data_IF_188346185756
#
_entry.id   IF_188346185756
#
_cell.length_a   1.000
_cell.length_b   1.000
_cell.length_c   1.000
_cell.angle_alpha   90.00
_cell.angle_beta   90.00
_cell.angle_gamma   90.00
#
_symmetry.space_group_name_H-M   'P 1'
#
loop_
_entity.id
_entity.type
_entity.pdbx_description
1 polymer ?
#
# COMPACT_ATOMS: atom_id res chain seq x y z
N UNK A 1 2.55 -4.73 81.43
CA UNK A 1 2.97 -3.12 80.79
C UNK A 1 4.48 -2.58 82.06
N UNK A 2 4.95 -2.59 80.92
CA UNK A 2 6.35 -1.25 80.97
C UNK A 2 6.33 -0.52 79.75
N UNK A 3 6.13 0.66 80.45
CA UNK A 3 6.19 1.88 79.34
C UNK A 3 7.47 2.47 79.72
N UNK A 4 8.16 2.55 78.23
CA UNK A 4 9.62 3.10 78.01
C UNK A 4 8.62 4.60 77.45
N UNK A 5 9.03 6.01 78.24
CA UNK A 5 8.87 7.11 77.73
C UNK A 5 10.29 7.73 77.06
N UNK A 6 10.51 7.84 76.04
CA UNK A 6 11.71 9.25 75.43
C UNK A 6 12.37 9.19 75.95
N UNK A 7 13.47 9.21 74.74
CA UNK A 7 14.19 10.52 74.70
C UNK A 7 14.49 10.72 72.85
N UNK A 8 13.83 12.14 72.37
CA UNK A 8 13.99 12.46 71.15
C UNK A 8 15.23 12.92 71.14
N UNK A 9 16.09 13.03 69.99
CA UNK A 9 16.51 14.39 69.11
C UNK A 9 15.94 14.82 67.75
N UNK A 10 15.28 15.69 66.87
CA UNK A 10 15.26 16.46 66.71
C UNK A 10 16.05 16.52 65.55
N UNK A 11 15.44 16.76 64.55
CA UNK A 11 15.56 17.55 63.15
C UNK A 11 17.43 17.26 62.54
N UNK A 12 17.56 16.96 61.41
CA UNK A 12 18.16 17.89 60.57
C UNK A 12 17.37 17.59 59.10
N UNK A 13 16.34 18.60 58.83
CA UNK A 13 16.08 18.30 57.37
C UNK A 13 16.93 19.20 56.36
N UNK A 14 17.37 17.65 55.65
CA UNK A 14 18.22 17.89 54.41
C UNK A 14 17.97 17.61 53.27
N UNK A 15 17.11 18.77 52.61
CA UNK A 15 16.73 18.49 51.11
C UNK A 15 17.95 18.32 50.69
N UNK A 16 17.98 17.52 50.01
CA UNK A 16 19.02 16.91 48.75
C UNK A 16 18.29 16.88 47.52
N UNK A 17 17.73 17.55 46.60
CA UNK A 17 17.45 17.40 45.36
C UNK A 17 18.64 16.23 44.61
N UNK A 18 18.60 15.08 44.41
CA UNK A 18 19.27 14.66 43.58
C UNK A 18 18.66 14.10 41.89
N UNK A 19 18.50 15.38 40.80
CA UNK A 19 18.34 15.45 39.87
C UNK A 19 18.53 13.44 39.09
N UNK A 20 17.12 13.46 38.70
CA UNK A 20 17.38 12.23 37.80
C UNK A 20 18.13 13.20 36.59
N UNK A 21 19.49 12.53 35.84
CA UNK A 21 19.53 12.70 34.27
C UNK A 21 19.49 12.09 33.64
N UNK A 22 18.91 12.57 32.37
CA UNK A 22 18.42 12.19 30.86
C UNK A 22 17.50 10.38 30.92
N UNK A 23 16.92 10.86 30.52
CA UNK A 23 15.88 11.22 28.84
C UNK A 23 16.59 10.53 27.94
N UNK A 24 15.52 10.33 27.31
CA UNK A 24 16.04 9.24 25.83
C UNK A 24 16.84 7.89 25.32
N UNK A 25 15.83 6.93 25.90
CA UNK A 25 16.07 5.78 24.67
C UNK A 25 14.66 5.23 24.36
N UNK A 26 13.95 6.13 23.55
CA UNK A 26 12.54 5.72 23.27
C UNK A 26 12.59 5.87 21.74
N UNK A 27 13.96 5.51 21.04
CA UNK A 27 14.38 5.67 19.49
C UNK A 27 14.40 4.47 19.23
N UNK A 28 13.75 3.33 19.24
CA UNK A 28 13.64 2.45 18.10
C UNK A 28 12.71 2.22 17.42
N UNK A 29 13.93 3.43 16.71
CA UNK A 29 13.28 3.42 14.73
C UNK A 29 11.91 2.54 14.37
N UNK A 30 11.02 3.20 14.68
CA UNK A 30 9.84 2.88 13.99
C UNK A 30 9.66 2.85 12.31
N UNK A 31 10.75 2.01 11.94
CA UNK A 31 10.11 1.99 10.43
C UNK A 31 9.43 1.81 10.49
N UNK A 32 7.96 2.19 10.41
CA UNK A 32 6.29 2.18 10.42
C UNK A 32 6.82 2.24 8.72
N UNK A 33 7.06 1.11 7.41
CA UNK A 33 7.07 1.64 6.24
C UNK A 33 5.33 2.31 6.32
N UNK A 34 5.50 3.29 5.75
CA UNK A 34 4.86 4.41 5.52
C UNK A 34 3.78 3.68 4.92
N UNK A 35 2.29 4.06 5.15
CA UNK A 35 0.90 3.06 5.24
C UNK A 35 0.56 3.62 3.70
N UNK A 36 0.73 2.35 2.94
CA UNK A 36 0.96 2.22 1.12
C UNK A 36 -0.56 3.20 0.40
N UNK A 37 -1.63 3.56 1.71
CA UNK A 37 -2.46 4.30 1.01
C UNK A 37 -2.53 5.37 1.19
N UNK A 38 -1.27 6.04 1.60
CA UNK A 38 -1.31 7.46 1.68
C UNK A 38 0.10 7.83 0.74
N UNK A 39 0.80 6.92 0.40
CA UNK A 39 1.91 6.88 -0.86
C UNK A 39 1.15 7.02 -2.26
N UNK A 40 -0.04 6.80 -2.64
CA UNK A 40 -0.65 6.59 -3.88
C UNK A 40 -1.09 8.29 -4.14
N UNK A 41 -1.10 9.28 -3.17
CA UNK A 41 -0.91 10.44 -3.33
C UNK A 41 0.67 11.14 -3.82
N UNK A 42 1.37 10.40 -4.09
CA UNK A 42 2.89 11.25 -3.80
C UNK A 42 3.16 11.61 -5.41
N UNK A 43 3.86 12.50 -5.33
CA UNK A 43 4.40 13.10 -6.60
C UNK A 43 5.41 12.48 -7.26
N UNK A 44 6.01 11.70 -6.89
CA UNK A 44 6.77 10.37 -7.53
C UNK A 44 5.97 9.12 -7.95
N UNK A 45 5.94 9.24 -9.30
CA UNK A 45 5.28 8.02 -10.01
C UNK A 45 5.88 6.50 -9.31
N UNK A 46 7.32 6.26 -8.56
CA UNK A 46 8.15 5.33 -8.54
C UNK A 46 7.41 4.91 -6.86
N UNK A 47 7.23 5.98 -6.38
CA UNK A 47 6.35 5.74 -4.90
C UNK A 47 4.77 5.34 -4.74
N UNK A 48 3.57 6.01 -5.78
CA UNK A 48 2.75 5.44 -5.90
C UNK A 48 2.43 4.24 -6.90
N UNK A 49 3.30 3.75 -7.74
CA UNK A 49 3.85 1.96 -8.18
C UNK A 49 3.96 1.37 -7.14
N UNK A 50 5.11 1.60 -6.52
CA UNK A 50 5.88 0.65 -5.06
C UNK A 50 4.20 0.14 -4.24
N UNK A 51 3.43 1.57 -3.71
CA UNK A 51 2.50 1.56 -3.37
C UNK A 51 1.01 0.88 -3.53
N UNK A 52 0.89 1.19 -5.22
CA UNK A 52 0.03 0.20 -5.77
C UNK A 52 0.50 -1.39 -5.65
N UNK A 53 1.41 -1.65 -5.75
CA UNK A 53 2.31 -3.11 -5.23
C UNK A 53 1.75 -3.52 -4.21
N UNK A 54 2.24 -3.31 -3.39
CA UNK A 54 2.08 -3.53 -1.36
C UNK A 54 0.74 -3.69 -1.85
N UNK A 55 -0.07 -2.83 -1.42
CA UNK A 55 -1.94 -3.08 -1.70
C UNK A 55 -2.10 -4.08 -2.22
N UNK A 56 -1.50 -4.72 -3.10
CA UNK A 56 -2.53 -5.69 -4.22
C UNK A 56 -1.82 -6.79 -3.64
N UNK A 57 -0.40 -7.11 -3.06
CA UNK A 57 0.46 -8.18 -2.19
C UNK A 57 -0.62 -7.93 -1.37
N UNK A 58 -0.97 -7.42 -0.28
CA UNK A 58 -1.57 -7.31 0.62
C UNK A 58 -2.98 -7.82 0.51
N UNK A 59 -3.46 -7.81 -0.43
CA UNK A 59 -4.71 -8.16 -0.84
C UNK A 59 -5.97 -7.15 -0.40
N UNK A 60 -5.46 -5.79 -0.23
CA UNK A 60 -6.27 -4.54 0.11
C UNK A 60 -7.23 -4.22 -0.97
N UNK A 61 -8.29 -4.60 -0.27
CA UNK A 61 -9.55 -4.42 -1.29
C UNK A 61 -10.39 -3.31 -1.32
N UNK A 62 -10.05 -2.50 -0.18
CA UNK A 62 -10.14 -0.91 -0.15
C UNK A 62 -9.53 -0.10 -0.78
N UNK A 63 -8.32 -0.70 -1.17
CA UNK A 63 -7.78 0.13 -2.08
C UNK A 63 -8.22 0.55 -3.47
N UNK A 64 -9.75 -0.47 -3.88
CA UNK A 64 -9.77 -0.53 -5.29
C UNK A 64 -10.47 1.07 -5.64
N UNK A 65 -11.46 1.51 -4.96
CA UNK A 65 -11.30 2.79 -5.61
C UNK A 65 -10.18 4.08 -5.43
N UNK A 66 -9.32 4.00 -5.28
CA UNK A 66 -8.42 4.74 -5.06
C UNK A 66 -7.35 3.65 -6.29
N UNK A 67 -6.97 2.95 -6.95
CA UNK A 67 -6.53 1.86 -8.48
C UNK A 67 -7.50 2.41 -9.22
N UNK A 68 -8.50 2.36 -8.67
CA UNK A 68 -9.48 3.15 -10.54
C UNK A 68 -9.27 4.29 -10.45
N UNK A 69 -9.09 5.59 -9.39
CA UNK A 69 -8.92 6.25 -10.67
C UNK A 69 -7.36 6.63 -10.52
N UNK A 70 -6.51 5.71 -10.42
CA UNK A 70 -5.26 5.48 -11.12
C UNK A 70 -4.89 5.24 -12.41
N UNK A 71 -6.19 4.35 -12.56
CA UNK A 71 -6.04 4.22 -14.04
C UNK A 71 -5.91 5.56 -15.36
N UNK A 72 -6.01 6.68 -14.40
CA UNK A 72 -6.09 7.53 -15.15
C UNK A 72 -4.61 8.17 -14.87
N UNK A 73 -4.13 7.80 -14.38
CA UNK A 73 -2.47 8.45 -13.89
C UNK A 73 -1.59 9.20 -15.41
N UNK A 74 -0.74 10.26 -15.14
CA UNK A 74 -0.28 10.51 -15.91
C UNK A 74 1.20 9.57 -16.49
N UNK A 75 1.48 8.58 -15.17
CA UNK A 75 2.95 7.53 -16.06
C UNK A 75 2.11 6.23 -15.99
N UNK A 76 2.64 6.15 -16.97
CA UNK A 76 2.50 4.77 -17.65
C UNK A 76 2.34 3.43 -16.82
N UNK A 77 3.60 3.24 -16.36
CA UNK A 77 3.80 2.44 -15.24
C UNK A 77 2.70 2.50 -14.21
N UNK A 78 2.45 3.53 -13.49
CA UNK A 78 1.30 3.41 -12.55
C UNK A 78 -0.04 3.06 -13.15
N UNK A 79 -0.04 3.13 -14.22
CA UNK A 79 -1.48 2.57 -14.81
C UNK A 79 -1.16 1.76 -15.06
N UNK A 80 -0.65 0.95 -15.34
CA UNK A 80 -0.34 -0.51 -15.77
C UNK A 80 -0.20 -1.33 -14.24
N UNK A 81 0.28 -1.03 -13.19
CA UNK A 81 0.43 -1.21 -11.60
C UNK A 81 -0.91 -1.20 -11.50
N UNK A 82 -1.52 -0.24 -11.74
CA UNK A 82 -3.08 -0.46 -11.07
C UNK A 82 -3.93 -0.71 -11.80
N UNK A 83 -3.92 -1.43 -13.36
CA UNK A 83 -4.40 -2.75 -13.78
C UNK A 83 -4.32 -3.46 -13.57
N UNK A 84 -3.41 -4.00 -13.13
CA UNK A 84 -2.78 -5.37 -12.66
C UNK A 84 -3.15 -5.51 -11.41
N UNK A 85 -2.78 -4.83 -10.08
CA UNK A 85 -3.46 -4.30 -9.21
C UNK A 85 -5.31 -4.72 -8.89
N UNK A 86 -6.00 -4.13 -9.54
CA UNK A 86 -7.54 -4.61 -10.22
C UNK A 86 -7.98 -6.18 -10.20
N UNK A 87 -7.15 -6.12 -11.47
CA UNK A 87 -6.76 -7.63 -11.71
C UNK A 87 -6.88 -8.77 -10.74
N UNK A 88 -5.43 -8.58 -9.81
CA UNK A 88 -5.68 -9.25 -8.82
C UNK A 88 -6.19 -9.31 -7.48
N UNK A 89 -7.27 -8.14 -7.77
CA UNK A 89 -8.28 -8.01 -6.97
C UNK A 89 -9.50 -8.73 -6.87
N UNK A 90 -9.58 -8.34 -8.16
CA UNK A 90 -11.21 -8.72 -8.93
C UNK A 90 -11.35 -9.99 -9.22
N UNK A 91 -10.02 -10.20 -10.06
CA UNK A 91 -10.22 -11.22 -11.22
C UNK A 91 -10.41 -10.49 -12.64
N UNK A 92 -10.75 -9.16 -13.02
CA UNK A 92 -10.77 -8.79 -13.82
C UNK A 92 -10.30 -7.53 -14.52
N UNK A 93 -10.28 -7.48 -15.60
CA UNK A 93 -9.60 -5.45 -16.36
C UNK A 93 -10.38 -5.28 -16.99
N UNK A 94 -11.46 -5.43 -17.26
CA UNK A 94 -12.82 -5.00 -18.00
C UNK A 94 -12.60 -4.25 -19.06
N UNK A 95 -11.30 -4.66 -20.03
CA UNK A 95 -11.29 -4.66 -21.20
C UNK A 95 -10.46 -2.89 -20.85
N UNK A 96 -9.75 -2.66 -19.97
CA UNK A 96 -8.82 -1.61 -19.80
C UNK A 96 -7.58 -2.09 -20.33
N UNK A 97 -6.89 -1.20 -21.36
CA UNK A 97 -5.24 -1.21 -21.67
C UNK A 97 -4.79 0.21 -21.34
N UNK A 98 -3.60 -0.15 -20.71
CA UNK A 98 -2.89 0.96 -20.00
C UNK A 98 -2.26 1.93 -20.83
N UNK A 99 -1.35 1.50 -21.90
CA UNK A 99 -0.46 1.82 -23.45
C UNK A 99 -1.75 2.58 -23.89
N UNK A 100 -3.04 2.32 -24.13
CA UNK A 100 -4.21 3.64 -25.04
C UNK A 100 -3.99 4.86 -24.43
N UNK A 101 -4.37 5.79 -25.62
CA UNK A 101 -4.15 6.92 -25.21
C UNK A 101 -5.60 7.19 -24.35
N UNK A 102 -5.87 8.38 -23.62
CA UNK A 102 -6.39 8.63 -22.44
C UNK A 102 -8.27 8.86 -23.01
N UNK A 103 -8.18 8.88 -24.12
CA UNK A 103 -9.64 9.41 -24.75
C UNK A 103 -9.94 7.41 -25.12
N UNK A 104 -9.40 6.44 -25.38
CA UNK A 104 -9.29 5.27 -25.58
C UNK A 104 -9.66 4.27 -24.36
N UNK A 105 -9.01 4.91 -23.34
CA UNK A 105 -9.59 4.08 -21.39
C UNK A 105 -9.91 4.86 -21.14
N UNK A 106 -10.83 5.91 -20.64
CA UNK A 106 -12.08 6.79 -20.65
C UNK A 106 -12.75 5.50 -20.46
N UNK A 107 -13.65 5.39 -21.41
CA UNK A 107 -14.64 4.43 -21.86
C UNK A 107 -14.60 2.91 -20.73
N UNK A 108 -13.95 2.32 -20.64
CA UNK A 108 -12.62 1.79 -19.70
C UNK A 108 -12.91 2.08 -17.88
N UNK A 109 -12.27 2.96 -17.73
CA UNK A 109 -12.48 3.69 -16.40
C UNK A 109 -13.85 3.68 -16.29
N UNK A 110 -14.85 4.45 -16.67
CA UNK A 110 -16.65 4.37 -16.90
C UNK A 110 -17.25 3.06 -16.55
N UNK A 111 -16.82 2.01 -17.16
CA UNK A 111 -16.99 0.41 -16.70
C UNK A 111 -16.14 0.48 -15.05
N UNK A 112 -15.11 0.55 -14.62
CA UNK A 112 -14.87 0.48 -13.68
C UNK A 112 -15.88 1.25 -12.67
N UNK A 113 -16.27 2.49 -12.85
CA UNK A 113 -16.55 3.51 -11.83
C UNK A 113 -17.98 3.35 -11.85
N UNK A 114 -18.51 2.41 -12.64
CA UNK A 114 -20.44 1.97 -12.81
C UNK A 114 -20.30 0.83 -11.70
N UNK A 115 -18.91 -0.30 -12.24
CA UNK A 115 -19.16 -1.39 -11.57
C UNK A 115 -18.68 -1.10 -9.61
N UNK A 116 -18.28 0.13 -9.38
CA UNK A 116 -18.15 0.31 -7.81
C UNK A 116 -19.43 0.69 -7.69
N UNK A 117 -20.32 1.71 -8.65
CA UNK A 117 -21.52 2.32 -8.14
C UNK A 117 -22.79 1.20 -7.85
N UNK A 118 -22.60 -0.05 -8.90
CA UNK A 118 -23.89 -0.62 -9.19
C UNK A 118 -23.62 -2.31 -7.75
N UNK A 119 -22.50 -2.52 -7.12
CA UNK A 119 -21.97 -3.16 -6.10
C UNK A 119 -21.55 -4.48 -6.89
N UNK A 120 -20.98 -5.18 -7.85
CA UNK A 120 -20.23 -5.54 -8.58
C UNK A 120 -19.19 -5.91 -8.14
N UNK A 121 -18.51 -4.90 -7.93
CA UNK A 121 -17.23 -4.64 -7.22
C UNK A 121 -17.49 -4.49 -5.76
N UNK A 122 -16.99 -5.27 -4.95
CA UNK A 122 -17.00 -4.82 -3.79
C UNK A 122 -15.81 -4.56 -3.08
N UNK A 123 -15.45 -3.40 -2.58
CA UNK A 123 -14.34 -3.02 -1.27
C UNK A 123 -14.70 -4.06 -0.32
N UNK A 124 -13.47 -4.23 0.39
CA UNK A 124 -13.27 -4.71 1.76
C UNK A 124 -13.81 -6.54 1.95
N UNK A 125 -14.44 -7.30 0.87
CA UNK A 125 -15.19 -8.19 0.83
C UNK A 125 -13.99 -9.33 0.95
N UNK A 126 -13.38 -9.87 1.77
CA UNK A 126 -12.07 -10.99 1.74
C UNK A 126 -12.86 -12.12 0.85
N UNK A 127 -11.69 -12.34 -0.25
CA UNK A 127 -12.29 -13.91 -1.15
C UNK A 127 -11.49 -14.61 -0.16
N UNK A 128 -12.18 -16.06 -0.13
CA UNK A 128 -11.09 -17.18 0.38
C UNK A 128 -10.55 -17.47 -0.31
N UNK A 129 -8.75 -17.09 0.09
CA UNK A 129 -7.64 -17.95 -0.58
C UNK A 129 -7.57 -18.32 -2.22
N UNK A 130 -6.85 -17.13 -2.65
CA UNK A 130 -6.33 -17.55 -4.14
C UNK A 130 -4.74 -17.48 -3.96
N UNK A 131 -4.34 -18.44 -3.98
CA UNK A 131 -2.68 -18.80 -4.35
C UNK A 131 -1.73 -17.52 -3.94
N UNK A 132 -0.73 -18.14 -2.77
CA UNK A 132 0.69 -16.85 -2.90
C UNK A 132 1.16 -16.49 -4.09
N UNK A 133 1.75 -15.72 -3.74
CA UNK A 133 2.19 -14.75 -4.74
C UNK A 133 3.50 -15.23 -5.87
N UNK A 134 3.10 -14.76 -7.03
CA UNK A 134 3.80 -14.27 -8.57
C UNK A 134 4.39 -13.10 -8.15
N UNK A 135 5.97 -13.58 -7.46
CA UNK A 135 6.50 -12.16 -7.44
C UNK A 135 6.15 -10.73 -8.92
N UNK A 136 6.20 -9.79 -8.81
CA UNK A 136 6.12 -9.07 -9.39
C UNK A 136 7.31 -8.37 -10.17
N UNK A 137 7.97 -9.73 -10.35
CA UNK A 137 9.53 -9.40 -10.92
C UNK A 137 9.78 -9.96 -12.91
N UNK A 138 8.85 -10.80 -13.54
CA UNK A 138 9.25 -11.31 -14.64
C UNK A 138 8.03 -11.21 -15.56
N UNK A 139 8.22 -9.79 -15.91
CA UNK A 139 8.17 -9.12 -17.51
C UNK A 139 9.21 -9.35 -17.99
N UNK A 140 10.10 -10.40 -18.55
CA UNK A 140 10.57 -10.66 -19.70
C UNK A 140 10.18 -9.73 -20.79
N UNK A 141 11.33 -8.93 -20.91
CA UNK A 141 10.84 -7.91 -22.31
C UNK A 141 11.63 -8.93 -23.34
N UNK A 142 11.05 -9.87 -24.16
CA UNK A 142 11.75 -10.41 -25.30
C UNK A 142 11.01 -9.80 -26.34
N UNK A 143 11.54 -8.53 -26.96
CA UNK A 143 11.51 -8.32 -27.88
C UNK A 143 12.02 -9.09 -29.06
N UNK A 144 11.48 -9.19 -30.40
CA UNK A 144 12.30 -9.88 -31.66
C UNK A 144 12.08 -11.32 -31.70
N UNK A 145 10.66 -11.80 -32.37
CA UNK A 145 10.89 -13.03 -33.55
C UNK A 145 9.86 -12.78 -34.34
N UNK A 146 10.82 -12.53 -35.38
CA UNK A 146 10.43 -12.45 -37.29
C UNK A 146 9.35 -13.13 -37.79
N UNK A 147 8.37 -12.67 -37.82
CA UNK A 147 7.65 -13.95 -38.99
C UNK A 147 8.45 -14.12 -40.22
N UNK A 148 8.74 -15.30 -40.61
CA UNK A 148 9.24 -15.49 -41.48
C UNK A 148 7.88 -16.19 -42.26
N UNK A 149 7.42 -15.46 -43.51
CA UNK A 149 6.86 -15.68 -44.55
C UNK A 149 6.45 -17.32 -44.87
N UNK A 150 5.14 -17.45 -45.10
CA UNK A 150 4.52 -18.57 -45.80
C UNK A 150 4.11 -18.38 -47.27
N UNK A 151 5.79 -18.47 -48.31
CA UNK A 151 5.55 -19.53 -49.62
C UNK A 151 4.59 -20.33 -49.72
N UNK A 152 3.15 -20.69 -50.10
CA UNK A 152 3.13 -20.12 -51.94
C UNK A 152 3.15 -21.60 -52.51
N UNK A 153 2.39 -22.52 -53.23
CA UNK A 153 2.22 -23.53 -53.81
C UNK A 153 1.75 -24.49 -53.27
#
# INVERSE_FOLDING_TARGET
>A
MSAYPMHRPAARRRAAMLACPAALLAGALGCTAADPRAQLSSRYAPDRAGAIVRLAERGDREAIHALVDLLEDDDPAVRMYAILALERLTGETRGYRYYDSEARRAPAVQRWRTALREGQVRPGAARPEASAPGTWGNVSADGGGLAQGGSGR
#
